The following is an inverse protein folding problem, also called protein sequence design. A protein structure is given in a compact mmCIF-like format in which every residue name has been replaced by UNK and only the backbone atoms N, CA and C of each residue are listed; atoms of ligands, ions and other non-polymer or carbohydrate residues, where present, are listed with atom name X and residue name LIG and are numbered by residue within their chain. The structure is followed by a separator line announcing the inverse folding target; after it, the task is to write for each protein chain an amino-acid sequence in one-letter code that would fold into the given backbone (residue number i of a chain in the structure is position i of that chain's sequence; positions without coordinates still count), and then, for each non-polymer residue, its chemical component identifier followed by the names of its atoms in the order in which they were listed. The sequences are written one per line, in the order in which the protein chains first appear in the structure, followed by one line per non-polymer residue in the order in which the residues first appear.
data_IF_187252493862
#
_entry.id   IF_187252493862
#
_cell.length_a   1.000
_cell.length_b   1.000
_cell.length_c   1.000
_cell.angle_alpha   90.00
_cell.angle_beta   90.00
_cell.angle_gamma   90.00
#
_symmetry.space_group_name_H-M   'P 1'
#
loop_
_entity.id
_entity.type
_entity.pdbx_description
1 polymer ?
#
# COMPACT_ATOMS: atom_id res chain seq x y z
N UNK A 1 -32.86 5.22 -14.05
CA UNK A 1 -32.03 6.01 -14.80
C UNK A 1 -31.02 6.47 -12.92
N UNK A 2 -29.76 6.79 -13.61
CA UNK A 2 -29.23 7.03 -12.95
C UNK A 2 -28.17 8.69 -12.42
N UNK A 3 -28.51 9.22 -11.18
CA UNK A 3 -28.15 10.57 -11.58
C UNK A 3 -26.73 10.64 -11.48
N UNK A 4 -26.43 12.03 -12.25
CA UNK A 4 -24.90 12.14 -12.96
C UNK A 4 -24.15 12.32 -11.53
N UNK A 5 -23.04 11.43 -11.14
CA UNK A 5 -22.58 11.82 -10.23
C UNK A 5 -21.60 13.22 -10.51
N UNK A 6 -21.59 13.45 -9.20
CA UNK A 6 -21.27 14.87 -9.06
C UNK A 6 -19.77 15.14 -8.96
N UNK A 7 -19.27 16.72 -9.16
CA UNK A 7 -17.73 16.31 -8.50
C UNK A 7 -17.05 16.55 -7.54
N UNK A 8 -17.90 16.59 -6.34
CA UNK A 8 -17.70 16.60 -4.88
C UNK A 8 -18.14 15.32 -4.76
N UNK A 9 -18.86 14.29 -5.31
CA UNK A 9 -18.59 12.76 -4.75
C UNK A 9 -17.30 11.89 -5.54
N UNK A 10 -16.84 12.24 -6.43
CA UNK A 10 -15.73 12.26 -7.09
C UNK A 10 -14.74 12.64 -6.19
N UNK A 11 -14.48 13.56 -5.88
CA UNK A 11 -13.38 14.08 -4.73
C UNK A 11 -13.26 13.60 -3.39
N UNK A 12 -14.51 13.45 -3.03
CA UNK A 12 -15.12 12.23 -1.34
C UNK A 12 -14.29 11.01 -1.79
N UNK A 13 -14.32 10.30 -2.88
CA UNK A 13 -13.85 9.09 -3.34
C UNK A 13 -12.61 9.04 -3.29
N UNK A 14 -11.81 10.30 -3.93
CA UNK A 14 -10.71 9.98 -3.78
C UNK A 14 -10.16 10.32 -2.81
N UNK A 15 -10.93 11.17 -1.62
CA UNK A 15 -9.95 11.20 -0.28
C UNK A 15 -10.23 10.35 0.16
N UNK A 16 -11.30 9.17 0.14
CA UNK A 16 -11.12 8.27 0.86
C UNK A 16 -10.22 7.68 0.84
N UNK A 17 -9.88 6.96 -0.72
CA UNK A 17 -9.03 6.01 -1.45
C UNK A 17 -7.50 6.67 -0.98
N UNK A 18 -7.16 8.36 -0.92
CA UNK A 18 -6.11 8.52 -0.36
C UNK A 18 -5.50 7.82 1.11
N UNK A 19 -6.78 8.40 1.90
CA UNK A 19 -7.03 8.05 3.26
C UNK A 19 -6.75 6.50 3.75
N UNK A 20 -7.41 5.70 2.84
CA UNK A 20 -6.84 4.05 2.42
C UNK A 20 -5.40 3.85 2.59
N UNK A 21 -4.90 4.39 1.83
CA UNK A 21 -3.37 4.41 0.93
C UNK A 21 -2.69 4.52 2.25
N UNK A 22 -2.58 5.57 2.84
CA UNK A 22 -1.71 6.21 4.01
C UNK A 22 -2.25 5.00 5.07
N UNK A 23 -3.02 4.51 5.10
CA UNK A 23 -3.51 3.29 6.41
C UNK A 23 -2.52 2.12 6.34
N UNK A 24 -3.03 1.90 5.23
CA UNK A 24 -1.87 0.49 4.63
C UNK A 24 -0.94 0.84 4.47
N UNK A 25 -0.53 1.78 3.80
CA UNK A 25 1.38 2.12 4.33
C UNK A 25 2.02 1.73 5.44
N UNK A 26 0.59 2.56 6.65
CA UNK A 26 1.19 2.71 8.18
C UNK A 26 1.65 0.97 8.40
N UNK A 27 0.59 0.30 7.80
CA UNK A 27 0.57 -1.07 8.16
C UNK A 27 1.51 -1.72 7.19
N UNK A 28 2.41 -1.89 6.27
CA UNK A 28 3.26 -2.21 5.70
C UNK A 28 4.36 -2.02 6.54
N UNK A 29 4.67 -0.55 6.85
CA UNK A 29 5.70 -0.14 7.57
C UNK A 29 5.57 -0.82 8.86
N UNK A 30 4.62 -0.50 9.48
CA UNK A 30 4.79 -1.75 10.72
C UNK A 30 5.44 -3.30 10.57
N UNK A 31 5.37 -3.74 9.71
CA UNK A 31 5.04 -5.13 9.63
C UNK A 31 6.68 -5.07 8.93
N UNK A 32 7.16 -4.13 8.26
CA UNK A 32 8.99 -4.18 7.98
C UNK A 32 10.07 -4.28 8.99
N UNK A 33 9.16 -3.24 9.80
CA UNK A 33 9.90 -3.15 11.03
C UNK A 33 9.85 -4.53 12.30
N UNK A 34 8.82 -5.10 11.81
CA UNK A 34 9.12 -6.35 12.51
C UNK A 34 9.83 -7.21 12.34
N UNK A 35 9.45 -7.56 10.71
CA UNK A 35 10.52 -8.08 10.22
C UNK A 35 12.05 -8.34 10.25
N UNK A 36 12.45 -7.19 10.08
CA UNK A 36 13.89 -6.57 10.56
C UNK A 36 14.26 -6.82 11.75
N UNK A 37 13.63 -6.62 12.80
CA UNK A 37 13.30 -6.88 14.24
C UNK A 37 14.18 -8.21 14.46
N UNK A 38 13.30 -9.33 13.91
CA UNK A 38 13.25 -10.39 13.78
C UNK A 38 14.64 -11.25 12.88
N UNK A 39 14.67 -10.62 11.84
CA UNK A 39 16.15 -10.77 11.18
C UNK A 39 17.52 -10.07 12.25
N UNK A 40 17.14 -9.14 12.68
CA UNK A 40 18.87 -8.78 13.55
C UNK A 40 18.57 -9.56 14.86
N UNK A 41 17.40 -10.13 15.69
CA UNK A 41 17.58 -11.06 16.63
C UNK A 41 17.90 -12.66 15.74
N UNK A 42 17.93 -12.68 14.74
CA UNK A 42 18.47 -13.96 14.23
C UNK A 42 19.96 -13.78 14.39
N UNK A 43 20.14 -12.57 13.40
CA UNK A 43 21.54 -12.57 13.72
C UNK A 43 22.12 -12.46 14.58
N UNK A 44 22.26 -11.61 16.03
CA UNK A 44 22.64 -11.60 17.36
C UNK A 44 22.44 -13.36 18.04
N UNK A 45 21.74 -14.18 17.49
CA UNK A 45 21.82 -15.47 17.80
C UNK A 45 23.28 -15.95 16.87
N UNK A 46 23.55 -15.19 16.18
CA UNK A 46 24.46 -15.98 14.95
C UNK A 46 23.85 -17.20 14.10
N UNK A 47 22.34 -17.06 14.08
CA UNK A 47 21.69 -17.74 12.86
C UNK A 47 21.44 -16.91 11.82
N UNK A 48 22.02 -17.67 10.40
CA UNK A 48 21.59 -17.06 9.38
C UNK A 48 20.30 -15.92 8.95
N UNK A 49 20.17 -15.20 8.55
CA UNK A 49 18.93 -14.26 8.25
C UNK A 49 17.66 -15.42 7.36
N UNK A 50 16.55 -16.15 7.67
CA UNK A 50 15.35 -16.53 7.12
C UNK A 50 15.68 -15.64 5.57
N UNK A 51 15.69 -16.86 4.22
CA UNK A 51 15.49 -16.28 3.11
C UNK A 51 14.05 -15.29 2.61
N UNK A 52 13.04 -15.84 3.17
CA UNK A 52 11.60 -15.99 3.31
C UNK A 52 11.20 -14.42 3.74
N UNK A 53 12.11 -14.16 5.07
CA UNK A 53 12.09 -12.84 5.48
C UNK A 53 12.56 -11.87 4.15
N UNK A 54 13.74 -11.98 4.17
CA UNK A 54 14.13 -11.23 3.07
C UNK A 54 13.20 -11.13 1.37
N UNK A 55 12.56 -11.65 1.19
CA UNK A 55 11.63 -11.69 -0.14
C UNK A 55 10.56 -11.52 0.36
N UNK A 56 9.47 -11.19 2.04
CA UNK A 56 9.09 -10.83 2.31
C UNK A 56 9.50 -9.62 1.85
N UNK A 57 10.53 -8.43 2.68
CA UNK A 57 10.74 -7.13 2.89
C UNK A 57 10.41 -6.85 1.46
N UNK A 58 11.18 -7.47 0.28
CA UNK A 58 11.14 -6.80 -1.29
C UNK A 58 9.95 -6.86 -1.50
N UNK A 59 9.14 -7.78 -1.58
CA UNK A 59 7.35 -7.50 -1.38
C UNK A 59 6.91 -6.69 -1.30
N UNK A 60 7.31 -6.38 0.08
CA UNK A 60 6.75 -4.62 0.97
C UNK A 60 7.25 -3.60 0.70
N UNK A 61 8.21 -3.73 0.18
CA UNK A 61 9.11 -2.69 -0.90
C UNK A 61 8.75 -2.47 -2.04
N UNK A 62 8.35 -3.65 -2.94
CA UNK A 62 7.57 -3.09 -4.12
C UNK A 62 5.93 -2.81 -4.10
N UNK A 63 5.43 -3.11 -2.50
CA UNK A 63 4.34 -2.78 -2.18
C UNK A 63 4.07 -1.26 -2.03
N UNK A 64 4.94 -0.41 -1.57
CA UNK A 64 4.82 0.45 -1.25
C UNK A 64 5.43 1.50 -2.36
N UNK A 65 6.07 1.06 -3.12
CA UNK A 65 6.32 2.41 -4.16
C UNK A 65 5.00 1.90 -5.30
N UNK A 66 4.44 0.33 -5.31
CA UNK A 66 2.88 0.55 -6.27
C UNK A 66 1.94 1.58 -5.16
N UNK A 67 1.79 1.26 -3.88
CA UNK A 67 1.06 2.76 -3.50
C UNK A 67 1.33 4.18 -3.56
N UNK A 68 3.21 4.04 -3.53
CA UNK A 68 2.96 5.75 -3.94
C UNK A 68 2.76 6.29 -5.26
N UNK A 69 2.92 5.73 -5.78
CA UNK A 69 2.84 5.89 -7.82
C UNK A 69 1.61 7.03 -7.43
N UNK A 70 1.60 8.11 -8.22
CA UNK A 70 0.31 9.25 -8.27
C UNK A 70 -0.85 8.25 -9.22
N UNK A 71 -2.14 8.75 -8.39
CA UNK A 71 -3.31 8.01 -9.18
C UNK A 71 -3.15 7.87 -10.95
N UNK A 72 -3.23 6.88 -11.07
CA UNK A 72 -3.49 6.50 -12.81
C UNK A 72 -4.66 7.10 -13.03
N UNK A 73 -4.59 8.12 -14.64
CA UNK A 73 -5.81 8.42 -15.31
C UNK A 73 -6.93 7.24 -15.00
N UNK A 74 -6.51 6.08 -15.63
CA UNK A 74 -7.56 4.85 -15.53
C UNK A 74 -8.55 4.91 -13.65
N UNK A 75 -7.79 5.34 -12.65
CA UNK A 75 -8.66 5.37 -11.85
C UNK A 75 -9.28 6.63 -11.41
N UNK A 76 -9.23 7.45 -12.35
CA UNK A 76 -10.06 8.59 -12.51
C UNK A 76 -11.15 8.57 -13.88
N UNK A 77 -10.55 7.48 -14.82
CA UNK A 77 -11.61 7.06 -15.44
C UNK A 77 -12.41 5.81 -15.23
N UNK A 78 -11.82 5.14 -14.38
CA UNK A 78 -12.96 3.66 -13.43
C UNK A 78 -14.04 4.33 -12.68
N UNK A 79 -14.19 5.84 -12.25
CA UNK A 79 -14.90 6.58 -11.76
C UNK A 79 -15.93 7.22 -12.18
N UNK A 80 -15.62 7.17 -13.53
CA UNK A 80 -16.32 7.90 -14.74
C UNK A 80 -16.87 6.71 -15.88
N UNK A 81 -16.40 5.42 -16.36
CA UNK A 81 -16.43 4.20 -16.72
C UNK A 81 -17.68 3.32 -16.07
N UNK A 82 -17.48 3.47 -14.58
CA UNK A 82 -18.57 2.62 -13.63
C UNK A 82 -19.74 3.59 -13.43
N UNK A 83 -20.79 3.88 -14.53
CA UNK A 83 -21.96 3.66 -15.08
C UNK A 83 -22.76 4.11 -16.06
#
# INVERSE_FOLDING_TARGET
MSAPVTAEEILRTFLEKEKQKKKTLAVITDLKNQIEKLSNLQMANHQPRDPANEQLLKALDEWVLFLLQPPTTFEIEDGLEEH
#
